data_IF_246430879076
#
_entry.id   IF_246430879076
#
_cell.length_a   1.000
_cell.length_b   1.000
_cell.length_c   1.000
_cell.angle_alpha   90.00
_cell.angle_beta   90.00
_cell.angle_gamma   90.00
#
_symmetry.space_group_name_H-M   'P 1'
#
loop_
_entity.id
_entity.type
_entity.pdbx_description
1 polymer ?
#
# COMPACT_ATOMS: atom_id res chain seq x y z
N UNK A 1 -5.21 14.48 31.59
CA UNK A 1 -5.08 13.97 29.84
C UNK A 1 -5.92 14.65 29.37
N UNK A 2 -5.32 14.72 27.96
CA UNK A 2 -6.38 15.77 27.23
C UNK A 2 -7.08 14.81 26.45
N UNK A 3 -8.46 14.19 26.53
CA UNK A 3 -9.04 13.39 25.73
C UNK A 3 -8.72 13.96 24.22
N UNK A 4 -8.25 13.16 23.41
CA UNK A 4 -8.20 12.96 21.89
C UNK A 4 -9.35 12.64 21.16
N UNK A 5 -10.07 13.62 20.70
CA UNK A 5 -11.43 13.98 20.31
C UNK A 5 -10.90 13.36 18.58
N UNK A 6 -11.66 12.17 18.28
CA UNK A 6 -11.25 11.44 17.13
C UNK A 6 -12.36 12.16 16.44
N UNK A 7 -12.46 13.34 15.35
CA UNK A 7 -13.29 13.31 14.26
C UNK A 7 -13.39 12.65 13.23
N UNK A 8 -14.83 11.90 12.68
CA UNK A 8 -14.57 11.21 11.23
C UNK A 8 -15.16 12.53 10.63
N UNK A 9 -14.12 12.72 9.68
CA UNK A 9 -14.59 13.45 8.39
C UNK A 9 -15.38 13.18 7.15
N UNK A 10 -15.49 14.24 6.74
CA UNK A 10 -16.67 13.75 5.30
C UNK A 10 -15.83 12.67 4.25
N UNK A 11 -14.43 12.98 3.58
CA UNK A 11 -13.54 11.52 3.24
C UNK A 11 -14.28 10.30 3.53
N UNK A 12 -14.46 10.24 5.26
CA UNK A 12 -14.74 8.74 5.64
C UNK A 12 -16.07 8.41 5.68
N UNK A 13 -16.65 9.22 5.55
CA UNK A 13 -18.10 8.85 4.99
C UNK A 13 -18.38 8.68 3.80
N UNK A 14 -17.78 9.61 2.90
CA UNK A 14 -18.31 9.64 1.63
C UNK A 14 -16.66 9.38 0.72
N UNK A 15 -16.75 8.30 0.58
CA UNK A 15 -15.17 7.56 0.22
C UNK A 15 -15.10 8.06 -1.49
N UNK A 16 -16.25 7.98 -2.35
CA UNK A 16 -16.43 8.25 -3.03
C UNK A 16 -16.81 9.60 -3.61
N UNK A 17 -16.94 10.65 -2.76
CA UNK A 17 -16.54 11.43 -3.41
C UNK A 17 -15.36 12.62 -3.51
N UNK A 18 -15.50 13.36 -5.09
CA UNK A 18 -14.14 13.89 -5.09
C UNK A 18 -14.04 15.24 -5.32
N UNK A 19 -15.36 15.67 -4.99
CA UNK A 19 -15.11 17.29 -4.66
C UNK A 19 -16.01 17.91 -2.94
N UNK A 20 -15.64 18.42 -2.58
CA UNK A 20 -16.72 19.40 -1.49
C UNK A 20 -16.16 20.53 -1.36
N UNK A 21 -17.48 21.67 -0.94
CA UNK A 21 -17.00 23.21 -0.56
C UNK A 21 -17.23 22.90 0.72
N UNK A 22 -16.79 23.75 1.31
CA UNK A 22 -16.06 23.65 3.05
C UNK A 22 -15.42 25.21 3.32
N UNK A 23 -15.90 25.44 4.07
CA UNK A 23 -15.01 27.03 4.98
C UNK A 23 -13.59 26.70 5.47
N UNK A 24 -13.00 27.41 5.17
CA UNK A 24 -11.19 27.74 5.31
C UNK A 24 -11.56 28.24 6.97
N UNK A 25 -11.30 27.98 7.52
CA UNK A 25 -10.98 27.72 9.12
C UNK A 25 -9.80 28.77 10.26
N UNK A 26 -8.66 28.10 9.77
CA UNK A 26 -7.30 29.24 9.24
C UNK A 26 -6.54 28.68 8.16
N UNK A 27 -5.77 29.97 8.06
CA UNK A 27 -4.31 29.68 7.06
C UNK A 27 -3.25 30.43 7.78
N UNK A 28 -2.33 29.63 7.72
CA UNK A 28 -1.28 30.26 8.68
C UNK A 28 0.06 30.04 7.76
N UNK A 29 1.14 31.08 7.57
CA UNK A 29 2.44 30.29 6.91
C UNK A 29 3.21 29.23 7.21
N UNK A 30 3.52 28.73 7.02
CA UNK A 30 4.16 27.04 7.63
C UNK A 30 5.41 26.96 6.33
N UNK A 31 6.33 25.66 7.23
CA UNK A 31 7.06 24.89 6.08
C UNK A 31 7.01 23.32 6.00
N UNK A 32 7.03 22.97 4.93
CA UNK A 32 6.70 21.59 4.92
C UNK A 32 7.84 20.58 4.18
N UNK A 33 8.46 19.74 4.78
CA UNK A 33 9.19 18.67 4.50
C UNK A 33 8.60 18.12 3.19
N UNK A 34 9.12 17.91 1.90
CA UNK A 34 9.14 17.32 0.66
C UNK A 34 10.09 17.12 -0.22
N UNK A 35 9.71 15.54 -0.39
CA UNK A 35 10.46 14.50 -1.11
C UNK A 35 11.11 15.08 -2.63
N UNK A 36 12.12 15.78 -3.09
CA UNK A 36 12.67 15.87 -4.56
C UNK A 36 13.57 15.13 -5.00
N UNK A 37 13.50 13.83 -5.85
CA UNK A 37 14.40 13.78 -6.06
C UNK A 37 15.28 12.58 -5.28
N UNK A 38 14.24 12.17 -4.04
CA UNK A 38 15.17 11.34 -3.44
C UNK A 38 15.61 12.42 -2.07
N UNK A 39 15.76 13.51 -2.16
CA UNK A 39 16.38 14.52 -1.54
C UNK A 39 15.27 15.13 -0.33
N UNK A 40 15.38 14.94 1.03
CA UNK A 40 14.43 16.22 1.95
C UNK A 40 14.39 17.29 1.87
N UNK A 41 13.83 18.24 1.59
CA UNK A 41 13.86 19.91 0.98
C UNK A 41 12.57 20.42 1.62
N UNK A 42 12.84 21.56 2.86
CA UNK A 42 11.84 22.57 3.52
C UNK A 42 11.41 23.54 2.29
N UNK A 43 10.43 23.58 1.69
CA UNK A 43 9.48 24.45 1.10
C UNK A 43 8.20 25.74 2.19
N UNK A 44 8.95 26.71 1.24
CA UNK A 44 7.61 27.76 2.81
C UNK A 44 6.06 27.24 1.48
N UNK A 45 5.32 27.16 2.76
CA UNK A 45 4.12 26.69 2.25
C UNK A 45 3.08 27.17 3.41
N UNK A 46 1.75 27.14 3.19
CA UNK A 46 0.51 27.31 3.75
C UNK A 46 0.19 26.21 4.87
N UNK A 47 -0.13 26.76 6.40
CA UNK A 47 -0.80 25.36 7.06
C UNK A 47 -2.22 25.71 6.93
N UNK A 48 -3.31 24.67 6.62
CA UNK A 48 -4.46 25.29 6.52
C UNK A 48 -5.64 24.51 6.91
N UNK A 49 -6.76 24.69 8.17
CA UNK A 49 -8.05 23.44 8.58
C UNK A 49 -8.98 24.07 7.77
N UNK A 50 -10.09 22.90 7.39
CA UNK A 50 -11.29 23.63 7.02
C UNK A 50 -12.45 23.18 8.18
N UNK A 51 -13.76 23.27 8.09
CA UNK A 51 -14.31 22.87 8.50
C UNK A 51 -14.51 21.66 8.78
N UNK A 52 -14.87 20.96 7.68
CA UNK A 52 -14.64 19.42 7.03
C UNK A 52 -13.92 19.37 5.69
N UNK A 53 -13.32 18.13 5.40
CA UNK A 53 -12.57 17.37 3.83
C UNK A 53 -12.77 16.48 3.29
N UNK A 54 -12.95 16.65 1.89
CA UNK A 54 -13.12 15.54 1.54
C UNK A 54 -11.34 14.71 1.07
N UNK A 55 -10.52 15.37 1.71
CA UNK A 55 -9.04 14.71 1.65
C UNK A 55 -8.78 13.81 2.62
N UNK A 56 -8.33 12.94 2.64
CA UNK A 56 -8.19 11.89 3.60
C UNK A 56 -6.42 12.58 4.42
N UNK A 57 -6.48 12.34 5.58
CA UNK A 57 -5.51 12.83 6.20
C UNK A 57 -4.60 11.59 6.46
N UNK A 58 -3.55 11.33 6.35
CA UNK A 58 -2.88 10.10 6.83
C UNK A 58 -3.88 9.32 8.24
N UNK A 59 -3.54 8.26 7.98
CA UNK A 59 -3.86 7.20 9.29
C UNK A 59 -3.92 5.63 9.40
N UNK A 60 -4.09 5.67 10.26
CA UNK A 60 -4.29 3.89 10.23
C UNK A 60 -3.54 3.33 9.15
N UNK A 61 -2.37 3.89 8.84
CA UNK A 61 -1.52 2.81 8.00
C UNK A 61 -1.47 3.19 6.48
N UNK A 62 -3.13 4.26 6.37
CA UNK A 62 -2.96 4.39 5.06
C UNK A 62 -2.74 5.94 4.68
N UNK A 63 -1.77 6.10 3.14
CA UNK A 63 -1.05 7.23 3.34
C UNK A 63 -2.32 8.23 2.94
N UNK A 64 -1.82 9.42 2.98
CA UNK A 64 -2.86 10.59 2.52
C UNK A 64 -3.18 11.08 1.18
N UNK A 65 -4.23 11.43 1.20
CA UNK A 65 -4.50 12.12 -0.36
C UNK A 65 -4.01 13.27 -0.69
N UNK A 66 -3.59 13.45 -2.15
CA UNK A 66 -3.42 14.44 -2.74
C UNK A 66 -4.64 15.33 -3.69
N UNK A 67 -4.42 16.64 -4.12
CA UNK A 67 -5.35 17.40 -4.99
C UNK A 67 -5.23 18.60 -4.96
N UNK A 68 -6.11 19.55 -5.31
CA UNK A 68 -6.14 20.87 -5.24
C UNK A 68 -7.32 21.39 -4.26
N UNK A 69 -7.61 22.88 -3.25
CA UNK A 69 -8.20 23.73 -3.05
C UNK A 69 -8.37 24.49 -4.25
N UNK A 70 -9.30 24.97 -4.75
CA UNK A 70 -9.77 26.41 -5.90
C UNK A 70 -8.29 26.25 -6.95
N UNK A 71 -8.10 25.13 -6.95
CA UNK A 71 -6.93 24.97 -7.91
C UNK A 71 -5.32 25.01 -7.35
N UNK A 72 -5.43 25.60 -6.28
CA UNK A 72 -3.89 25.41 -5.52
C UNK A 72 -3.86 24.24 -5.01
N UNK A 73 -2.51 23.95 -5.34
CA UNK A 73 -2.24 22.50 -5.06
C UNK A 73 -1.76 21.91 -3.45
N UNK A 74 -2.46 20.77 -3.36
CA UNK A 74 -2.31 20.26 -1.91
C UNK A 74 -0.68 19.06 -1.82
N UNK A 75 0.17 19.65 -0.79
CA UNK A 75 1.39 19.32 -1.34
C UNK A 75 1.47 17.66 -0.29
N UNK A 76 0.15 18.15 1.05
CA UNK A 76 0.32 17.10 2.27
C UNK A 76 -1.12 17.54 3.09
N UNK A 77 -1.58 16.36 3.38
CA UNK A 77 -3.16 16.53 4.32
C UNK A 77 -2.01 15.65 5.79
N UNK A 78 -2.19 16.33 6.79
CA UNK A 78 -1.61 15.56 8.40
C UNK A 78 -3.17 15.37 8.90
N UNK A 79 -2.90 14.58 9.69
CA UNK A 79 -4.20 14.22 10.92
C UNK A 79 -3.32 14.91 12.39
N UNK A 80 -3.53 16.10 13.05
CA UNK A 80 -3.50 16.62 14.28
C UNK A 80 -4.39 16.40 14.63
N UNK A 81 -4.65 15.96 15.92
CA UNK A 81 -5.68 15.24 17.00
C UNK A 81 -6.74 15.14 15.82
N UNK A 82 -8.23 16.07 16.49
CA UNK A 82 -9.49 15.85 15.78
C UNK A 82 -9.35 16.80 14.46
N UNK A 83 -7.87 17.08 13.92
CA UNK A 83 -8.22 18.37 12.92
C UNK A 83 -7.13 17.56 11.77
N UNK A 84 -8.03 17.68 10.85
CA UNK A 84 -7.06 17.49 9.55
C UNK A 84 -6.53 18.77 9.16
N UNK A 85 -5.14 19.39 8.64
CA UNK A 85 -4.00 20.04 8.28
C UNK A 85 -3.52 19.90 7.26
N UNK A 86 -3.96 20.63 6.28
CA UNK A 86 -3.60 20.57 4.92
C UNK A 86 -2.64 22.02 4.44
N UNK A 87 -1.20 21.13 3.85
CA UNK A 87 -0.13 21.90 3.43
C UNK A 87 -0.55 22.50 2.06
N UNK A 88 -0.49 23.94 1.79
CA UNK A 88 -0.63 24.21 0.37
C UNK A 88 -0.04 25.46 -0.12
N UNK A 89 0.63 25.46 -1.25
CA UNK A 89 1.39 26.04 -2.06
C UNK A 89 1.22 27.45 -1.77
N UNK A 90 0.23 28.09 -1.61
CA UNK A 90 -0.49 29.39 -1.82
C UNK A 90 -1.71 29.66 -0.52
N UNK A 91 -1.59 30.68 0.03
CA UNK A 91 -2.56 31.10 1.63
C UNK A 91 -3.95 31.31 1.10
N UNK A 92 -4.85 30.90 1.34
CA UNK A 92 -6.20 30.94 1.20
C UNK A 92 -6.98 32.31 2.54
N UNK A 93 -8.06 33.00 2.09
CA UNK A 93 -8.44 33.66 3.09
C UNK A 93 -9.23 33.14 3.79
N UNK A 94 -9.59 33.29 5.56
CA UNK A 94 -10.14 32.76 6.30
C UNK A 94 -11.35 33.02 6.51
N UNK A 95 -12.32 32.28 6.41
CA UNK A 95 -13.80 32.46 6.22
C UNK A 95 -14.46 32.04 4.94
N UNK A 96 -13.65 31.94 3.92
CA UNK A 96 -13.78 31.96 2.53
C UNK A 96 -14.12 30.38 2.65
N UNK A 97 -15.14 30.46 1.34
CA UNK A 97 -16.08 29.59 1.17
C UNK A 97 -15.28 28.59 -0.03
N UNK A 98 -14.12 27.23 0.05
CA UNK A 98 -13.92 26.55 -1.15
C UNK A 98 -13.94 25.75 -1.64
N UNK A 99 -13.99 24.93 -2.76
CA UNK A 99 -13.98 23.71 -3.22
C UNK A 99 -12.23 22.83 -3.28
N UNK A 100 -13.11 21.49 -2.53
CA UNK A 100 -11.83 20.79 -3.10
C UNK A 100 -11.72 19.54 -3.68
N UNK A 101 -10.44 19.37 -4.33
CA UNK A 101 -11.06 18.18 -5.06
C UNK A 101 -9.40 17.37 -5.14
N UNK A 102 -10.00 16.29 -4.78
CA UNK A 102 -8.96 14.81 -4.98
C UNK A 102 -8.34 14.51 -6.39
N UNK A 103 -7.25 13.87 -5.85
CA UNK A 103 -6.70 13.05 -7.18
C UNK A 103 -6.99 11.88 -6.85
N UNK A 104 -8.72 11.50 -7.61
CA UNK A 104 -8.93 10.29 -7.70
C UNK A 104 -8.36 8.88 -7.81
N UNK A 105 -7.41 9.18 -9.23
CA UNK A 105 -6.73 7.88 -9.23
C UNK A 105 -5.50 7.38 -8.03
N UNK A 106 -5.25 8.61 -7.03
CA UNK A 106 -4.46 8.11 -5.77
C UNK A 106 -5.28 7.71 -4.94
N UNK A 107 -6.55 8.22 -4.71
CA UNK A 107 -7.65 7.71 -3.08
C UNK A 107 -8.03 6.39 -3.65
N UNK A 108 -8.65 6.03 -4.78
CA UNK A 108 -8.82 4.78 -5.35
C UNK A 108 -8.09 3.98 -5.28
N UNK A 109 -6.53 4.00 -5.50
CA UNK A 109 -5.70 3.09 -5.77
C UNK A 109 -5.60 2.48 -3.99
N UNK A 110 -5.49 4.02 -3.27
CA UNK A 110 -5.33 3.65 -1.29
C UNK A 110 -6.80 2.98 -1.16
N UNK A 111 -7.99 3.13 -1.49
CA UNK A 111 -9.00 2.60 -0.66
C UNK A 111 -9.47 0.69 -1.37
N UNK A 112 -8.22 0.37 -2.74
CA UNK A 112 -8.01 -0.64 -2.79
C UNK A 112 -7.16 -1.44 -1.92
N UNK A 113 -5.89 -0.98 -2.25
CA UNK A 113 -5.20 -1.48 -1.14
C UNK A 113 -5.32 -1.58 0.37
N UNK A 114 -5.87 -0.56 0.78
CA UNK A 114 -6.70 -1.01 2.30
C UNK A 114 -7.81 -1.98 2.06
N UNK A 115 -8.83 -2.17 1.41
CA UNK A 115 -10.05 -2.68 1.32
C UNK A 115 -9.06 -4.14 0.97
N UNK A 116 -8.01 -4.77 0.10
CA UNK A 116 -7.37 -5.67 -0.12
C UNK A 116 -6.80 -6.26 0.97
N UNK A 117 -5.91 -5.57 1.95
CA UNK A 117 -5.57 -5.71 3.36
C UNK A 117 -6.47 -6.69 4.23
N UNK A 118 -7.68 -5.67 4.19
CA UNK A 118 -9.05 -6.39 4.74
C UNK A 118 -9.51 -7.63 4.81
N UNK A 119 -9.81 -8.22 3.72
CA UNK A 119 -10.07 -8.87 2.91
C UNK A 119 -9.16 -10.16 3.54
N UNK A 120 -7.87 -9.96 3.04
CA UNK A 120 -6.57 -11.01 2.75
C UNK A 120 -6.55 -11.30 4.81
N UNK A 121 -6.57 -10.37 5.25
CA UNK A 121 -6.30 -10.47 6.43
C UNK A 121 -7.72 -11.61 7.61
N UNK A 122 -9.02 -11.08 7.05
CA UNK A 122 -9.95 -11.87 7.32
C UNK A 122 -10.09 -13.50 6.67
N UNK A 123 -9.54 -13.64 5.55
CA UNK A 123 -9.81 -15.05 4.95
C UNK A 123 -8.63 -15.87 5.50
N UNK A 124 -7.17 -15.22 5.74
CA UNK A 124 -6.02 -15.68 6.37
C UNK A 124 -6.38 -16.34 7.18
N UNK A 125 -6.63 -15.30 8.19
CA UNK A 125 -7.35 -15.81 9.44
C UNK A 125 -8.15 -16.70 9.88
N UNK A 126 -9.37 -16.89 9.20
CA UNK A 126 -10.42 -17.72 8.99
C UNK A 126 -9.91 -19.45 8.56
N UNK A 127 -9.05 -19.43 7.66
CA UNK A 127 -8.65 -20.28 6.93
C UNK A 127 -7.73 -21.18 7.59
N UNK A 128 -6.67 -20.14 8.29
CA UNK A 128 -5.47 -21.17 8.67
C UNK A 128 -4.90 -20.45 10.10
N UNK A 129 -5.84 -19.71 10.82
CA UNK A 129 -5.74 -18.80 12.11
C UNK A 129 -4.62 -18.06 11.94
N UNK A 130 -4.13 -17.20 10.48
CA UNK A 130 -3.28 -16.86 11.02
C UNK A 130 -3.57 -14.75 11.02
N UNK A 131 -3.18 -14.91 12.13
CA UNK A 131 -3.28 -13.33 12.96
C UNK A 131 -2.65 -12.29 12.38
N UNK A 132 -3.03 -11.42 11.79
CA UNK A 132 -2.29 -10.37 11.50
C UNK A 132 -2.05 -9.56 12.47
N UNK A 133 -0.79 -9.08 12.86
CA UNK A 133 0.39 -8.34 13.43
C UNK A 133 0.88 -6.93 13.20
N UNK A 134 0.97 -6.53 12.02
CA UNK A 134 0.82 -4.98 11.26
C UNK A 134 0.95 -5.48 9.83
N UNK A 135 0.65 -4.50 9.43
CA UNK A 135 0.63 -4.01 7.84
C UNK A 135 1.37 -2.61 7.08
N UNK A 136 1.75 -2.79 6.14
CA UNK A 136 2.36 -1.56 5.52
C UNK A 136 1.33 -1.42 4.07
N UNK A 137 0.79 -0.46 3.64
CA UNK A 137 0.15 -0.07 2.57
C UNK A 137 1.54 1.18 1.77
N UNK A 138 2.51 0.35 0.92
CA UNK A 138 3.69 0.84 -0.01
C UNK A 138 2.68 1.32 -0.93
N UNK A 139 3.94 2.27 -1.66
CA UNK A 139 3.29 3.12 -2.93
C UNK A 139 2.98 1.98 -4.26
N UNK A 140 3.97 0.55 -4.70
CA UNK A 140 3.82 0.23 -5.43
C UNK A 140 3.04 -1.38 -5.21
N UNK A 141 4.03 -1.73 -3.75
CA UNK A 141 3.30 -2.85 -3.53
C UNK A 141 3.61 -3.14 -1.47
N UNK A 142 2.27 -3.76 -1.06
CA UNK A 142 1.78 -4.03 0.32
C UNK A 142 2.15 -4.79 0.87
N UNK A 143 1.85 -5.26 2.37
CA UNK A 143 2.52 -6.48 2.68
C UNK A 143 1.63 -6.02 4.40
N UNK A 144 1.40 -7.67 4.84
CA UNK A 144 1.04 -7.66 5.80
C UNK A 144 1.59 -8.92 6.47
N UNK A 145 2.30 -8.55 7.78
CA UNK A 145 2.60 -8.80 8.83
C UNK A 145 1.44 -10.46 9.61
N UNK A 146 2.19 -11.66 9.14
CA UNK A 146 1.16 -12.68 9.94
C UNK A 146 1.99 -13.30 10.61
N UNK A 147 1.24 -13.87 12.07
CA UNK A 147 1.36 -14.22 12.88
C UNK A 147 1.85 -16.16 12.59
N UNK A 148 3.10 -16.31 12.06
CA UNK A 148 3.21 -17.95 11.49
C UNK A 148 4.56 -17.80 10.98
N UNK A 149 5.24 -18.50 11.35
CA UNK A 149 6.99 -18.86 11.05
C UNK A 149 6.84 -19.02 9.15
N UNK A 150 6.11 -19.65 8.52
CA UNK A 150 6.36 -19.83 7.25
C UNK A 150 4.60 -20.18 7.26
N UNK A 151 4.27 -19.88 5.61
CA UNK A 151 3.36 -20.04 4.89
C UNK A 151 3.77 -20.85 3.70
N UNK A 152 3.06 -22.12 3.56
CA UNK A 152 3.06 -23.35 2.66
C UNK A 152 2.74 -22.06 0.81
N UNK A 153 2.96 -22.68 0.31
CA UNK A 153 3.29 -22.11 -1.31
C UNK A 153 1.59 -22.28 -1.62
N UNK A 154 1.39 -23.96 -1.26
CA UNK A 154 0.04 -24.12 -1.82
C UNK A 154 -1.56 -23.36 -0.64
N UNK A 155 -0.96 -23.09 0.39
CA UNK A 155 -1.97 -22.16 1.22
C UNK A 155 -2.14 -20.36 0.58
N UNK A 156 -0.98 -20.22 0.41
CA UNK A 156 -1.10 -18.88 -0.55
C UNK A 156 -1.84 -19.04 -1.62
N UNK A 157 -1.43 -20.03 -2.72
CA UNK A 157 -2.18 -19.92 -4.07
C UNK A 157 -3.92 -20.17 -3.06
N UNK A 158 -4.28 -21.45 -2.59
CA UNK A 158 -6.17 -21.40 -1.78
C UNK A 158 -5.97 -20.19 -1.17
N UNK A 159 -5.60 -19.30 -0.78
CA UNK A 159 -5.68 -17.62 -0.18
C UNK A 159 -6.16 -17.16 -1.08
N UNK A 160 -5.17 -16.93 -1.98
CA UNK A 160 -5.84 -16.20 -3.32
C UNK A 160 -6.78 -16.00 -4.09
N UNK A 161 -6.79 -17.59 -4.53
CA UNK A 161 -8.16 -17.95 -5.12
C UNK A 161 -9.25 -17.77 -4.16
N UNK A 162 -9.44 -17.59 -2.86
CA UNK A 162 -10.49 -17.57 -1.75
C UNK A 162 -11.06 -15.76 -1.88
N UNK A 163 -9.70 -15.00 -1.96
CA UNK A 163 -10.04 -13.52 -2.03
C UNK A 163 -10.67 -13.08 -3.31
N UNK A 164 -10.12 -14.09 -4.13
CA UNK A 164 -10.37 -13.35 -5.86
C UNK A 164 -11.91 -13.79 -5.79
N UNK A 165 -12.39 -14.85 -5.27
CA UNK A 165 -13.39 -15.30 -5.30
C UNK A 165 -14.86 -14.58 -4.85
N UNK A 166 -14.25 -13.93 -3.54
CA UNK A 166 -15.51 -13.04 -2.81
C UNK A 166 -15.37 -11.38 -3.74
N UNK A 167 -14.01 -11.44 -4.65
CA UNK A 167 -13.87 -10.26 -5.39
C UNK A 167 -15.05 -10.87 -6.47
N UNK A 168 -15.11 -11.46 -7.02
CA UNK A 168 -15.82 -12.01 -8.34
C UNK A 168 -17.61 -11.99 -7.71
N UNK A 169 -17.54 -12.45 -6.71
CA UNK A 169 -19.03 -12.50 -5.90
C UNK A 169 -19.19 -11.20 -5.66
N UNK A 170 -18.90 -9.91 -6.26
CA UNK A 170 -18.90 -8.71 -5.91
C UNK A 170 -19.21 -8.04 -4.28
N UNK A 171 -18.89 -9.10 -3.48
CA UNK A 171 -19.09 -8.54 -2.04
C UNK A 171 -19.16 -7.23 -1.37
N UNK A 172 -20.68 -6.89 -1.36
CA UNK A 172 -20.65 -5.60 -0.20
C UNK A 172 -20.05 -5.19 0.64
N UNK A 173 -19.09 -3.68 0.73
CA UNK A 173 -18.52 -3.72 1.73
C UNK A 173 -19.21 -2.34 2.68
N UNK A 174 -20.00 -2.72 3.80
CA UNK A 174 -20.84 -1.23 4.67
C UNK A 174 -19.94 -0.80 5.38
N UNK A 175 -19.74 0.92 5.23
CA UNK A 175 -18.89 1.12 6.38
C UNK A 175 -20.20 2.19 7.01
N UNK A 176 -20.19 2.20 8.13
CA UNK A 176 -21.46 2.79 9.79
C UNK A 176 -20.36 3.34 10.79
N UNK A 177 -21.25 4.29 11.34
CA UNK A 177 -20.84 4.95 12.36
C UNK A 177 -21.41 4.74 13.31
N UNK A 178 -20.60 4.59 14.56
CA UNK A 178 -21.41 3.87 16.01
C UNK A 178 -21.39 5.09 16.91
N UNK A 179 -21.99 5.29 18.08
CA UNK A 179 -21.42 5.85 18.99
C UNK A 179 -21.08 5.14 19.73
N UNK A 180 -19.31 5.92 20.39
CA UNK A 180 -18.50 4.93 21.25
C UNK A 180 -18.79 4.52 22.50
N UNK A 181 -20.16 5.00 23.01
CA UNK A 181 -21.12 4.14 23.90
C UNK A 181 -22.08 2.77 23.25
N UNK A 182 -22.06 2.60 21.96
CA UNK A 182 -22.64 1.39 21.26
C UNK A 182 -22.38 -0.48 21.97
N UNK A 183 -23.68 -0.27 22.10
CA UNK A 183 -23.17 -2.22 22.55
C UNK A 183 -22.89 -2.71 21.78
N UNK A 184 -23.32 -2.53 20.38
CA UNK A 184 -22.98 -3.49 19.19
C UNK A 184 -21.48 -3.33 19.14
N UNK A 185 -20.76 -2.66 19.78
CA UNK A 185 -19.03 -2.37 19.44
C UNK A 185 -18.70 -3.39 20.00
N UNK A 186 -19.15 -4.18 21.38
CA UNK A 186 -18.37 -4.95 21.90
C UNK A 186 -18.49 -6.56 21.43
N UNK A 187 -19.38 -6.80 20.72
CA UNK A 187 -19.07 -7.85 19.32
C UNK A 187 -18.08 -7.37 18.42
N UNK A 188 -17.95 -6.62 17.86
CA UNK A 188 -17.02 -6.47 16.59
C UNK A 188 -15.78 -6.70 17.15
N UNK A 189 -14.94 -6.86 15.95
CA UNK A 189 -13.18 -7.41 16.23
C UNK A 189 -12.85 -6.38 16.41
N UNK A 190 -12.01 -6.19 17.77
CA UNK A 190 -11.06 -4.87 18.28
C UNK A 190 -9.91 -5.35 18.41
N UNK A 191 -8.93 -4.57 17.57
CA UNK A 191 -7.64 -4.15 18.15
C UNK A 191 -7.64 -3.36 19.15
N UNK A 192 -8.75 -3.23 19.85
CA UNK A 192 -8.49 -1.84 21.69
C UNK A 192 -8.43 -0.96 20.52
N UNK A 193 -9.98 -0.03 20.92
CA UNK A 193 -9.67 1.66 20.93
C UNK A 193 -8.55 2.12 22.24
N UNK A 194 -7.72 2.69 21.53
CA UNK A 194 -6.97 3.09 23.37
C UNK A 194 -8.37 4.11 24.24
N UNK A 195 -8.19 3.73 25.28
CA UNK A 195 -9.11 4.34 25.98
C UNK A 195 -9.53 6.01 26.27
N UNK A 196 -8.44 6.51 25.83
CA UNK A 196 -8.79 7.64 25.77
C UNK A 196 -9.62 8.42 23.85
N UNK A 197 -10.18 7.35 22.99
CA UNK A 197 -10.37 8.00 22.01
C UNK A 197 -12.02 8.59 22.52
N UNK A 198 -12.27 9.74 22.37
CA UNK A 198 -14.00 10.40 22.23
C UNK A 198 -13.97 10.73 20.78
N UNK A 199 -15.11 10.32 20.24
CA UNK A 199 -15.81 10.35 19.34
C UNK A 199 -16.26 9.23 18.63
N UNK A 200 -17.57 9.22 17.55
CA UNK A 200 -18.04 8.51 16.74
C UNK A 200 -16.52 7.39 16.60
N UNK A 201 -16.98 5.93 16.41
CA UNK A 201 -16.58 4.84 16.14
C UNK A 201 -16.67 4.11 14.52
N UNK A 202 -16.13 4.26 13.57
CA UNK A 202 -15.86 4.10 12.09
C UNK A 202 -15.86 2.35 12.28
N UNK A 203 -16.90 1.39 11.67
CA UNK A 203 -16.92 0.31 11.69
C UNK A 203 -16.98 0.03 10.25
N UNK A 204 -16.14 -1.38 9.29
CA UNK A 204 -15.80 -1.23 8.16
C UNK A 204 -16.41 -2.97 8.46
N UNK A 205 -17.67 -3.30 7.30
CA UNK A 205 -17.55 -4.86 7.35
C UNK A 205 -17.67 -4.98 5.71
N UNK A 206 -17.03 -6.37 5.52
CA UNK A 206 -17.23 -7.07 4.48
C UNK A 206 -17.90 -8.10 4.93
N UNK A 207 -19.26 -7.82 3.81
CA UNK A 207 -20.70 -8.76 4.12
C UNK A 207 -20.08 -10.76 4.36
N UNK A 208 -20.56 -11.14 5.05
CA UNK A 208 -20.15 -12.68 5.54
C UNK A 208 -18.51 -12.62 5.65
N UNK A 209 -17.79 -11.92 5.76
CA UNK A 209 -16.38 -11.75 5.84
C UNK A 209 -15.85 -11.68 7.10
N UNK A 210 -16.19 -10.14 7.17
CA UNK A 210 -15.19 -9.37 8.42
C UNK A 210 -16.05 -8.81 8.91
N UNK A 211 -15.86 -7.79 10.20
CA UNK A 211 -16.33 -6.71 10.68
C UNK A 211 -15.43 -6.29 11.79
N UNK A 212 -14.69 -5.24 11.28
CA UNK A 212 -14.22 -4.81 12.04
C UNK A 212 -13.96 -2.52 11.92
N UNK A 213 -13.48 -2.27 13.72
CA UNK A 213 -13.15 -0.81 13.51
C UNK A 213 -11.89 -0.65 12.34
N UNK A 214 -12.26 0.26 11.47
CA UNK A 214 -11.23 1.39 10.37
C UNK A 214 -11.44 2.85 10.18
N UNK A 215 -10.51 3.56 10.44
CA UNK A 215 -10.33 4.76 9.84
C UNK A 215 -10.51 5.24 8.62
N UNK A 216 -9.88 4.00 7.51
CA UNK A 216 -8.92 4.55 6.54
C UNK A 216 -10.53 4.56 5.40
N UNK A 217 -10.18 4.87 4.06
CA UNK A 217 -11.21 4.63 3.15
C UNK A 217 -11.31 3.37 2.43
N UNK A 218 -12.54 3.22 1.90
CA UNK A 218 -12.60 1.75 1.48
C UNK A 218 -13.57 1.83 0.36
N UNK A 219 -13.34 0.83 -0.31
CA UNK A 219 -14.19 0.63 -1.31
C UNK A 219 -15.66 0.06 -0.85
N UNK A 220 -17.03 0.37 -1.76
CA UNK A 220 -18.17 0.09 -1.22
C UNK A 220 -18.69 -1.73 -1.74
N UNK A 221 -18.23 -1.85 -2.79
CA UNK A 221 -17.63 -3.76 -3.19
C UNK A 221 -16.36 -3.93 -3.43
N UNK A 222 -16.31 -5.26 -3.20
CA UNK A 222 -15.13 -5.89 -3.42
C UNK A 222 -14.63 -6.31 -5.03
N UNK A 223 -15.68 -6.01 -5.72
CA UNK A 223 -15.26 -5.71 -7.34
C UNK A 223 -14.18 -4.82 -8.06
N UNK A 224 -14.62 -3.68 -7.24
CA UNK A 224 -13.94 -2.29 -7.53
C UNK A 224 -12.38 -2.92 -7.21
N UNK A 225 -11.83 -3.94 -6.11
CA UNK A 225 -10.37 -4.13 -5.97
C UNK A 225 -9.99 -5.09 -7.66
N UNK A 226 -11.03 -5.53 -8.38
CA UNK A 226 -10.63 -6.05 -9.67
C UNK A 226 -9.97 -7.67 -9.40
N UNK A 227 -8.86 -7.46 -9.13
CA UNK A 227 -8.51 -8.90 -8.74
C UNK A 227 -6.93 -8.42 -7.40
N UNK A 228 -6.48 -9.26 -6.25
CA UNK A 228 -5.66 -9.07 -5.47
C UNK A 228 -4.47 -10.41 -6.50
N UNK A 229 -3.08 -10.16 -6.35
CA UNK A 229 -2.37 -11.03 -6.46
C UNK A 229 -1.41 -10.75 -5.40
N UNK A 230 -1.21 -11.94 -4.79
CA UNK A 230 0.23 -12.54 -3.78
C UNK A 230 1.43 -12.81 -4.45
N UNK A 231 2.46 -12.27 -3.99
CA UNK A 231 3.39 -11.92 -4.66
C UNK A 231 4.59 -13.08 -4.32
N UNK A 232 5.05 -13.00 -2.99
CA UNK A 232 5.28 -13.73 -2.65
C UNK A 232 5.86 -13.63 -0.66
N UNK A 233 6.43 -14.42 0.10
CA UNK A 233 6.55 -14.49 1.29
C UNK A 233 8.04 -14.02 2.04
N UNK A 234 8.12 -13.12 2.45
CA UNK A 234 9.75 -12.81 3.27
C UNK A 234 9.68 -13.36 5.19
N UNK A 235 10.79 -13.00 5.67
CA UNK A 235 11.20 -13.52 6.87
C UNK A 235 10.36 -12.00 7.82
N UNK A 236 9.67 -12.18 8.42
CA UNK A 236 9.69 -10.84 9.69
C UNK A 236 10.06 -11.13 11.12
N UNK A 237 9.60 -9.78 11.91
CA UNK A 237 10.50 -10.21 13.12
C UNK A 237 9.88 -10.93 13.70
N UNK A 238 10.43 -11.38 14.92
CA UNK A 238 10.01 -12.58 15.86
C UNK A 238 9.42 -13.70 15.25
N UNK A 239 9.99 -14.47 14.05
CA UNK A 239 9.35 -15.50 13.23
C UNK A 239 8.29 -15.22 12.81
N UNK A 240 7.68 -14.27 12.46
CA UNK A 240 6.57 -13.73 11.51
C UNK A 240 7.11 -13.76 10.79
N UNK A 241 5.73 -13.88 9.57
CA UNK A 241 5.90 -13.57 7.78
C UNK A 241 5.41 -12.80 7.08
N UNK A 242 6.14 -11.83 6.31
CA UNK A 242 5.48 -10.74 5.65
C UNK A 242 4.99 -11.25 4.50
N UNK A 243 3.33 -11.39 4.19
CA UNK A 243 2.84 -11.55 2.95
C UNK A 243 2.94 -10.52 1.99
N UNK A 244 3.47 -10.32 0.61
CA UNK A 244 3.52 -9.37 -0.13
C UNK A 244 2.47 -9.66 -0.99
N UNK A 245 1.47 -8.41 -1.38
CA UNK A 245 0.41 -8.46 -2.45
C UNK A 245 0.24 -6.84 -3.30
N UNK A 246 -0.21 -7.00 -3.97
CA UNK A 246 -0.76 -5.82 -4.38
C UNK A 246 -2.35 -6.14 -5.07
N UNK A 247 -3.24 -5.14 -5.09
CA UNK A 247 -4.74 -5.26 -5.95
C UNK A 247 -5.30 -4.05 -7.12
N UNK A 248 -6.39 -4.43 -7.60
CA UNK A 248 -6.36 -3.19 -8.03
C UNK A 248 -5.76 -3.22 -9.65
N UNK A 249 -5.51 -1.74 -9.33
CA UNK A 249 -4.76 -0.87 -10.87
C UNK A 249 -3.42 -1.72 -10.50
N UNK A 250 -2.74 -1.83 -9.43
CA UNK A 250 -1.56 -2.10 -9.22
C UNK A 250 -1.49 -3.78 -9.84
N UNK A 251 -2.07 -4.34 -10.33
CA UNK A 251 -1.88 -5.42 -10.55
C UNK A 251 -1.94 -5.47 -11.96
N UNK A 252 -2.41 -4.67 -13.03
CA UNK A 252 -2.41 -4.42 -13.95
C UNK A 252 -1.03 -3.96 -14.72
N UNK A 253 -1.06 -3.15 -13.68
CA UNK A 253 0.72 -2.38 -13.80
C UNK A 253 1.70 -3.49 -13.63
N UNK A 254 1.82 -4.37 -12.23
CA UNK A 254 2.52 -5.19 -12.25
C UNK A 254 2.62 -5.92 -13.38
N UNK A 255 1.88 -7.04 -13.63
CA UNK A 255 1.61 -7.42 -15.54
C UNK A 255 2.37 -7.08 -16.41
N UNK A 256 1.70 -6.03 -16.42
CA UNK A 256 2.95 -5.11 -17.62
C UNK A 256 4.06 -4.66 -17.29
N UNK A 257 4.53 -4.60 -16.04
CA UNK A 257 5.79 -4.46 -16.12
C UNK A 257 6.65 -5.92 -16.13
N UNK A 258 6.00 -7.34 -16.11
CA UNK A 258 6.57 -8.53 -15.83
C UNK A 258 6.65 -9.16 -17.72
N UNK A 259 5.41 -8.55 -18.26
CA UNK A 259 5.47 -8.45 -19.80
C UNK A 259 6.62 -7.95 -20.53
N UNK A 260 6.75 -6.65 -19.91
CA UNK A 260 8.16 -5.78 -20.64
C UNK A 260 9.37 -6.56 -20.27
N UNK A 261 9.48 -7.12 -18.88
CA UNK A 261 10.44 -7.60 -18.50
C UNK A 261 10.57 -9.00 -19.87
N UNK A 262 9.79 -9.45 -19.86
CA UNK A 262 9.87 -11.10 -20.93
C UNK A 262 10.01 -10.80 -21.77
N UNK A 263 9.53 -9.65 -22.53
CA UNK A 263 9.73 -9.22 -24.28
C UNK A 263 11.09 -8.73 -24.28
N UNK A 264 11.91 -8.34 -23.19
CA UNK A 264 13.63 -7.89 -23.09
C UNK A 264 14.33 -9.13 -22.97
N UNK A 265 13.61 -10.14 -22.63
CA UNK A 265 14.36 -11.07 -22.35
C UNK A 265 14.77 -12.39 -23.57
N UNK A 266 12.67 -12.18 -24.14
CA UNK A 266 12.83 -12.63 -25.55
C UNK A 266 14.17 -12.00 -26.42
N UNK A 267 13.83 -10.39 -26.39
CA UNK A 267 15.36 -10.20 -27.11
C UNK A 267 16.38 -10.82 -26.76
N UNK A 268 17.25 -10.95 -26.01
CA UNK A 268 18.54 -11.00 -25.75
C UNK A 268 18.68 -12.74 -25.94
N UNK A 269 17.55 -13.31 -25.66
CA UNK A 269 17.95 -14.82 -25.45
C UNK A 269 17.31 -15.36 -27.13
N UNK A 270 16.91 -14.26 -28.24
CA UNK A 270 16.23 -14.96 -29.09
C UNK A 270 15.15 -16.34 -29.09
N UNK A 271 14.83 -16.38 -28.25
CA UNK A 271 13.60 -17.60 -27.66
C UNK A 271 12.37 -17.15 -27.08
N UNK A 272 11.35 -17.81 -27.66
CA UNK A 272 10.08 -17.95 -26.48
C UNK A 272 10.30 -17.56 -25.27
N UNK A 273 9.19 -17.52 -24.46
CA UNK A 273 9.17 -17.58 -22.65
C UNK A 273 9.53 -18.80 -22.02
N UNK A 274 8.92 -19.49 -22.84
CA UNK A 274 9.35 -20.93 -22.21
C UNK A 274 10.26 -21.49 -22.26
N UNK A 275 11.11 -20.88 -22.63
CA UNK A 275 13.08 -21.56 -22.54
C UNK A 275 13.81 -20.68 -22.15
N UNK A 276 13.20 -19.25 -21.73
CA UNK A 276 14.41 -18.50 -20.78
C UNK A 276 15.19 -19.02 -19.55
N UNK A 277 14.13 -19.34 -18.67
CA UNK A 277 14.89 -20.21 -17.58
C UNK A 277 16.14 -21.45 -18.22
N UNK A 278 15.72 -22.57 -19.33
CA UNK A 278 16.69 -23.43 -19.44
C UNK A 278 18.22 -22.52 -20.36
N UNK A 279 17.24 -21.46 -21.29
CA UNK A 279 18.71 -20.97 -21.64
C UNK A 279 19.89 -20.26 -21.07
N UNK A 280 18.88 -19.90 -20.18
CA UNK A 280 19.89 -18.56 -18.92
C UNK A 280 20.73 -20.01 -18.43
N UNK A 281 20.13 -20.37 -17.90
CA UNK A 281 20.86 -21.87 -16.93
C UNK A 281 22.24 -22.59 -17.70
N UNK A 282 21.62 -22.62 -19.15
CA UNK A 282 23.13 -23.15 -20.28
C UNK A 282 23.84 -21.78 -20.63
N UNK A 283 23.67 -20.84 -20.50
CA UNK A 283 24.45 -19.56 -21.02
C UNK A 283 25.41 -19.93 -19.59
N UNK A 284 24.96 -20.00 -18.14
CA UNK A 284 25.47 -19.29 -16.88
C UNK A 284 26.57 -21.16 -16.81
N UNK A 285 26.32 -22.18 -17.56
CA UNK A 285 26.92 -23.59 -17.31
C UNK A 285 27.85 -23.26 -18.59
N UNK A 286 27.93 -22.56 -19.83
CA UNK A 286 28.90 -22.32 -20.25
C UNK A 286 29.79 -21.53 -20.50
N UNK A 287 29.40 -19.87 -19.51
CA UNK A 287 30.40 -19.53 -19.02
C UNK A 287 31.37 -19.61 -17.70
N UNK A 288 30.67 -20.61 -17.08
CA UNK A 288 31.77 -21.45 -16.24
C UNK A 288 32.46 -22.39 -16.94
N UNK A 289 32.76 -22.48 -17.86
CA UNK A 289 33.43 -23.87 -18.37
C UNK A 289 34.27 -22.98 -19.77
N UNK A 290 33.91 -21.58 -20.01
CA UNK A 290 34.46 -20.63 -20.64
C UNK A 290 35.78 -20.42 -19.36
N UNK A 291 35.37 -19.84 -18.31
CA UNK A 291 35.80 -19.18 -16.84
C UNK A 291 37.00 -20.23 -16.97
N UNK A 292 36.69 -21.51 -16.06
CA UNK A 292 38.25 -23.16 -16.05
C UNK A 292 39.07 -22.88 -17.36
N UNK A 293 38.56 -22.85 -18.50
CA UNK A 293 39.36 -23.05 -19.57
C UNK A 293 40.80 -21.56 -19.73
N UNK A 294 39.74 -20.60 -19.67
CA UNK A 294 41.11 -19.18 -19.92
C UNK A 294 41.68 -19.22 -18.21
N UNK A 295 41.52 -19.86 -17.48
CA UNK A 295 42.90 -19.73 -16.36
C UNK A 295 43.28 -21.19 -16.35
N UNK A 296 43.11 -22.43 -17.00
CA UNK A 296 43.52 -23.62 -17.73
C UNK A 296 45.16 -23.09 -18.35
N UNK A 297 44.44 -22.28 -19.63
CA UNK A 297 45.10 -21.51 -20.72
C UNK A 297 46.43 -20.55 -19.96
N UNK A 298 45.68 -20.05 -19.00
CA UNK A 298 46.71 -18.57 -18.00
C UNK A 298 47.23 -19.68 -17.79
N UNK A 299 47.78 -20.88 -16.93
CA UNK A 299 48.52 -21.66 -15.74
C UNK A 299 49.46 -22.10 -16.77
N UNK A 300 49.02 -22.78 -17.84
CA UNK A 300 49.32 -23.35 -19.09
C UNK A 300 50.89 -22.20 -19.84
N UNK A 301 50.12 -21.02 -19.92
CA UNK A 301 50.93 -19.95 -20.63
C UNK A 301 52.07 -19.77 -19.30
N UNK A 302 51.87 -19.19 -18.16
CA UNK A 302 52.48 -18.64 -16.53
C UNK A 302 53.48 -19.96 -17.11
N UNK A 303 53.42 -21.36 -17.24
CA UNK A 303 54.55 -22.92 -17.16
C UNK A 303 55.46 -22.55 -18.54
N UNK A 304 54.98 -21.91 -19.36
CA UNK A 304 55.68 -21.53 -20.66
C UNK A 304 56.91 -21.15 -20.88
N UNK A 305 56.02 -19.37 -20.03
CA UNK A 305 56.71 -18.36 -20.25
C UNK A 305 57.88 -18.05 -18.61
N UNK A 306 57.74 -19.42 -17.47
CA UNK A 306 58.44 -18.96 -16.40
C UNK A 306 59.53 -20.06 -16.60
N UNK A 307 59.00 -20.80 -17.20
CA UNK A 307 60.35 -22.24 -17.90
C UNK A 307 61.73 -20.92 -18.86
N UNK A 308 61.93 -20.15 -19.11
CA UNK A 308 62.63 -19.22 -19.47
C UNK A 308 63.65 -18.46 -18.88
N UNK A 309 63.51 -18.19 -17.48
CA UNK A 309 64.14 -17.87 -16.79
C UNK A 309 65.13 -18.35 -15.97
N UNK A 310 66.12 -19.29 -16.29
CA UNK A 310 66.96 -19.92 -15.24
C UNK A 310 67.66 -20.98 -16.61
N UNK A 311 68.51 -19.84 -17.28
CA UNK A 311 70.19 -20.29 -17.48
C UNK A 311 71.36 -19.28 -17.44
#
# INVERSE_FOLDING_TARGET
YKDTVIMVFYCQRHCYEKKYSTTVVACKPAKQEIIVNGKKKKIDCYETTFEDTVMFPEGGGQPDDRGSVDGISVLRVLRRGGEAVHYLEKPLEVGAVVTQQIDWKRRHDHMQQHSAQHLITAVADTMYGYATRSWYLGESVSYIELDTEKIPKEEVELLEEAVNQRIRDATPVHIVEYDALDPKLKEIRTRGLPEDIVGPVRVVTIENVDTNMCCGTHVHNLADLQAIKLLYTEKGKSNKTLLYFVAGARVLRYFGECITRETQLTALLHSCPSDHQRLVEKNQKDLKKCAESVDTWGRQRSWITGSTRTT
#
